data_IF_699074896886
#
_entry.id   IF_699074896886
#
_cell.length_a   1.000
_cell.length_b   1.000
_cell.length_c   1.000
_cell.angle_alpha   90.00
_cell.angle_beta   90.00
_cell.angle_gamma   90.00
#
_symmetry.space_group_name_H-M   'P 1'
#
loop_
_entity.id
_entity.type
_entity.pdbx_description
1 polymer ?
#
# COMPACT_ATOMS: atom_id res chain seq x y z
N UNK A 1 -0.09 -0.96 -29.92
CA UNK A 1 -0.44 -0.82 -28.58
C UNK A 1 -0.22 0.10 -27.50
N UNK A 2 -0.93 0.94 -27.33
CA UNK A 2 -0.11 2.13 -26.23
C UNK A 2 0.19 1.03 -24.92
N UNK A 3 1.54 1.18 -24.50
CA UNK A 3 2.01 0.91 -23.40
C UNK A 3 1.75 1.46 -22.48
N UNK A 4 1.13 0.08 -21.60
CA UNK A 4 0.56 0.78 -20.21
C UNK A 4 1.64 1.91 -19.46
N UNK A 5 1.72 2.78 -18.61
CA UNK A 5 2.94 3.18 -18.01
C UNK A 5 2.73 2.93 -16.74
N UNK A 6 3.48 2.85 -16.31
CA UNK A 6 3.83 2.77 -14.10
C UNK A 6 5.43 3.19 -13.88
N UNK A 7 5.26 4.02 -12.75
CA UNK A 7 6.22 4.17 -12.14
C UNK A 7 6.95 3.99 -10.67
N UNK A 8 7.86 4.10 -9.64
CA UNK A 8 7.62 3.99 -8.64
C UNK A 8 7.13 4.96 -7.62
N UNK A 9 6.35 4.80 -6.94
CA UNK A 9 5.32 5.45 -5.63
C UNK A 9 6.48 5.31 -4.51
N UNK A 10 7.18 6.04 -3.85
CA UNK A 10 7.77 6.04 -2.98
C UNK A 10 6.36 5.96 -1.57
N UNK A 11 6.69 5.63 -0.80
CA UNK A 11 5.41 5.36 0.55
C UNK A 11 6.54 5.36 2.09
N UNK A 12 6.31 6.14 2.99
CA UNK A 12 6.84 5.95 3.82
C UNK A 12 6.13 5.66 5.02
N UNK A 13 5.99 4.37 5.46
CA UNK A 13 5.80 3.24 6.44
C UNK A 13 6.37 3.85 8.04
N UNK A 14 5.63 4.84 8.19
CA UNK A 14 5.78 5.69 9.53
C UNK A 14 7.31 5.34 10.20
N UNK A 15 8.06 5.85 9.71
CA UNK A 15 9.42 5.92 10.22
C UNK A 15 10.44 4.87 9.99
N UNK A 16 11.06 4.70 9.02
CA UNK A 16 12.67 4.40 9.02
C UNK A 16 13.14 3.72 7.71
N UNK A 17 11.91 3.43 6.77
CA UNK A 17 12.19 2.81 5.18
C UNK A 17 11.35 3.17 4.46
N UNK A 18 11.75 4.16 3.63
CA UNK A 18 11.02 4.24 2.12
C UNK A 18 10.45 2.85 1.47
N UNK A 19 9.08 2.42 1.05
CA UNK A 19 8.72 1.35 0.49
C UNK A 19 8.46 1.79 -0.95
N UNK A 20 9.34 1.41 -2.08
CA UNK A 20 8.67 1.90 -3.31
C UNK A 20 7.77 0.99 -3.90
N UNK A 21 6.47 1.11 -4.17
CA UNK A 21 5.15 0.64 -4.77
C UNK A 21 5.06 0.86 -6.26
N UNK A 22 5.10 -0.15 -7.16
CA UNK A 22 4.55 0.14 -8.60
C UNK A 22 3.09 0.92 -8.36
N UNK A 23 2.67 1.94 -8.86
CA UNK A 23 1.54 2.45 -9.32
C UNK A 23 1.64 2.63 -11.10
N UNK A 24 0.53 2.24 -11.42
CA UNK A 24 0.39 2.21 -12.74
C UNK A 24 -0.58 3.22 -13.61
N UNK A 25 -0.65 4.23 -14.60
CA UNK A 25 -1.19 4.79 -14.71
C UNK A 25 -2.59 4.17 -15.63
N UNK A 26 -3.85 4.77 -15.36
CA UNK A 26 -4.84 4.52 -15.99
C UNK A 26 -5.48 6.03 -16.23
N UNK A 27 -5.03 6.67 -17.82
CA UNK A 27 -6.05 7.96 -18.47
C UNK A 27 -4.91 8.82 -17.43
N UNK A 28 -5.68 9.82 -16.34
CA UNK A 28 -4.93 10.85 -15.82
C UNK A 28 -4.25 10.85 -14.03
N UNK A 29 -4.69 9.11 -13.91
CA UNK A 29 -4.98 8.80 -12.48
C UNK A 29 -4.22 7.88 -12.35
N UNK A 30 -3.33 7.63 -11.23
CA UNK A 30 -2.14 6.67 -10.49
C UNK A 30 -3.42 5.39 -9.89
N UNK A 31 -3.00 4.55 -10.21
CA UNK A 31 -3.84 3.07 -9.29
C UNK A 31 -2.39 2.20 -8.71
N UNK A 32 -3.07 1.83 -7.70
CA UNK A 32 -1.98 0.91 -7.08
C UNK A 32 -3.18 -0.38 -6.66
N UNK A 33 -2.11 -1.38 -6.43
CA UNK A 33 -2.51 -2.74 -6.46
C UNK A 33 -2.65 -2.88 -4.60
N UNK A 34 -4.08 -3.04 -4.12
CA UNK A 34 -4.47 -3.48 -2.56
C UNK A 34 -3.65 -4.75 -2.29
N UNK A 35 -3.39 -5.57 -2.94
CA UNK A 35 -2.77 -6.49 -2.68
C UNK A 35 -0.96 -6.54 -1.88
N UNK A 36 -0.27 -5.30 -2.39
CA UNK A 36 0.92 -4.46 -2.70
C UNK A 36 0.78 -3.82 -1.57
N UNK A 37 -0.14 -3.19 -1.20
CA UNK A 37 -0.40 -2.21 -0.12
C UNK A 37 -0.61 -3.32 0.70
N UNK A 38 -1.22 -3.96 1.61
CA UNK A 38 -1.74 -5.06 2.17
C UNK A 38 -0.24 -5.98 2.42
N UNK A 39 0.70 -6.27 1.67
CA UNK A 39 1.79 -7.41 2.11
C UNK A 39 2.70 -6.34 2.60
N UNK A 40 3.03 -5.28 1.95
CA UNK A 40 3.78 -4.34 1.92
C UNK A 40 3.71 -3.20 3.72
N UNK A 41 2.67 -2.96 3.32
CA UNK A 41 2.50 -1.86 4.56
C UNK A 41 1.29 -2.71 5.77
N UNK A 42 -0.23 -2.75 5.14
CA UNK A 42 -0.80 -3.55 6.43
C UNK A 42 -0.43 -4.62 6.88
N UNK A 43 0.07 -5.21 6.52
CA UNK A 43 0.39 -6.89 7.19
C UNK A 43 1.32 -6.20 8.54
N UNK A 44 2.49 -5.96 8.05
CA UNK A 44 3.38 -4.97 8.87
C UNK A 44 3.19 -4.05 10.41
N UNK A 45 1.43 -3.51 10.39
CA UNK A 45 1.18 -2.91 11.09
C UNK A 45 -0.10 -2.85 11.34
N UNK A 46 -0.61 -4.04 11.37
CA UNK A 46 -2.11 -4.50 11.13
C UNK A 46 -2.55 -4.58 12.67
N UNK A 47 -1.72 -5.14 13.74
CA UNK A 47 -1.85 -4.83 14.98
C UNK A 47 -2.28 -3.06 15.64
N UNK A 48 -1.69 -2.36 15.14
CA UNK A 48 -1.17 -0.94 15.06
C UNK A 48 -2.61 -0.37 14.70
N UNK A 49 -3.14 -0.49 13.81
CA UNK A 49 -4.48 -0.34 13.35
C UNK A 49 -5.15 0.63 14.26
N UNK A 50 -5.95 2.05 14.02
CA UNK A 50 -7.11 2.42 15.31
C UNK A 50 -8.65 2.00 14.91
N UNK A 51 -9.06 1.92 15.69
CA UNK A 51 -10.80 1.53 15.56
C UNK A 51 -11.49 2.84 14.11
N UNK A 52 -10.70 4.41 14.26
CA UNK A 52 -10.96 5.52 13.38
C UNK A 52 -10.52 4.62 11.61
N UNK A 53 -9.26 4.02 11.56
CA UNK A 53 -8.80 3.52 10.11
C UNK A 53 -9.40 2.16 10.43
N UNK A 54 -9.66 1.36 10.89
CA UNK A 54 -10.96 0.32 10.47
C UNK A 54 -12.44 0.66 10.21
N UNK A 55 -12.74 2.22 10.45
CA UNK A 55 -13.93 3.12 10.10
C UNK A 55 -13.69 3.97 9.05
N UNK A 56 -12.70 4.25 8.51
CA UNK A 56 -12.25 5.04 7.59
C UNK A 56 -13.37 4.67 6.29
N UNK A 57 -13.68 4.04 6.32
CA UNK A 57 -14.48 3.39 5.35
C UNK A 57 -14.38 2.76 4.09
N UNK A 58 -15.03 2.31 2.83
CA UNK A 58 -14.42 1.64 2.19
C UNK A 58 -13.29 2.66 1.10
N UNK A 59 -12.04 2.18 0.80
CA UNK A 59 -11.38 2.12 -0.49
C UNK A 59 -12.54 1.98 -1.54
N UNK A 60 -12.64 2.89 -3.01
CA UNK A 60 -13.09 2.35 -4.20
C UNK A 60 -12.43 1.56 -4.99
N UNK A 61 -12.45 0.67 -4.74
CA UNK A 61 -11.42 -0.65 -5.45
C UNK A 61 -11.81 -0.94 -7.28
N UNK A 62 -10.95 -0.85 -8.30
CA UNK A 62 -11.59 -2.24 -9.72
C UNK A 62 -10.55 -2.90 -9.91
N UNK A 63 -11.40 -4.17 -10.30
CA UNK A 63 -10.56 -5.30 -10.52
C UNK A 63 -9.69 -4.71 -11.57
N UNK A 64 -8.30 -5.63 -12.00
CA UNK A 64 -7.38 -5.42 -12.51
C UNK A 64 -7.53 -5.54 -13.58
N UNK A 65 -7.14 -5.66 -15.30
CA UNK A 65 -7.34 -5.43 -16.28
C UNK A 65 -6.32 -6.46 -16.31
N UNK A 66 -6.73 -7.66 -17.68
CA UNK A 66 -5.05 -8.60 -18.12
C UNK A 66 -4.38 -7.96 -18.53
N UNK A 67 -4.10 -6.38 -19.25
CA UNK A 67 -2.77 -5.72 -19.43
C UNK A 67 -2.17 -5.17 -18.33
N UNK A 68 -2.68 -4.79 -17.17
CA UNK A 68 -2.44 -4.61 -15.79
C UNK A 68 -2.21 -5.83 -14.97
N UNK A 69 -2.33 -7.36 -14.59
CA UNK A 69 -2.23 -8.10 -14.81
C UNK A 69 -0.45 -8.59 -15.10
N UNK A 70 -0.23 -8.29 -16.45
CA UNK A 70 0.86 -9.07 -17.52
C UNK A 70 1.92 -7.82 -16.81
N UNK A 71 1.39 -6.43 -16.61
CA UNK A 71 2.25 -5.30 -16.36
C UNK A 71 2.85 -5.89 -14.79
N UNK A 72 1.76 -5.98 -14.03
CA UNK A 72 2.19 -6.59 -12.62
C UNK A 72 3.19 -7.35 -12.08
N UNK A 73 2.68 -8.73 -13.17
CA UNK A 73 3.16 -9.81 -13.25
C UNK A 73 5.04 -9.67 -13.49
N UNK A 74 5.02 -8.70 -14.86
CA UNK A 74 6.71 -8.29 -15.48
C UNK A 74 7.70 -7.75 -14.15
N UNK A 75 6.62 -6.48 -13.73
CA UNK A 75 6.88 -6.05 -12.35
C UNK A 75 8.05 -7.17 -11.57
N UNK A 76 6.87 -8.00 -11.20
CA UNK A 76 6.74 -8.89 -10.08
C UNK A 76 8.11 -9.34 -10.08
N UNK A 77 8.34 -10.59 -11.11
CA UNK A 77 9.10 -11.38 -11.96
C UNK A 77 10.64 -10.51 -11.96
N UNK A 78 10.37 -9.19 -12.19
CA UNK A 78 11.96 -8.24 -12.47
C UNK A 78 12.44 -7.85 -11.61
N UNK A 79 11.76 -7.50 -10.53
CA UNK A 79 12.10 -6.67 -9.32
C UNK A 79 12.14 -7.48 -8.02
N UNK A 80 12.94 -7.97 -7.30
CA UNK A 80 13.58 -8.56 -6.03
C UNK A 80 12.84 -9.66 -5.65
N UNK A 81 12.73 -10.99 -6.02
CA UNK A 81 12.48 -12.18 -5.38
C UNK A 81 10.82 -12.51 -5.81
N UNK A 82 10.17 -11.52 -6.31
CA UNK A 82 8.89 -11.42 -6.49
C UNK A 82 8.00 -10.53 -4.94
N UNK A 83 7.80 -8.98 -5.37
CA UNK A 83 6.95 -8.48 -4.66
C UNK A 83 5.65 -9.02 -3.81
N UNK A 84 5.49 -9.97 -4.56
CA UNK A 84 4.27 -10.98 -3.85
C UNK A 84 5.02 -12.25 -4.32
N UNK A 85 4.59 -13.25 -3.56
CA UNK A 85 4.86 -14.90 -3.41
C UNK A 85 3.81 -15.45 -4.50
N UNK A 86 2.93 -14.98 -4.95
CA UNK A 86 2.00 -15.37 -5.71
C UNK A 86 1.96 -14.26 -6.95
N UNK A 87 1.57 -15.04 -8.46
CA UNK A 87 1.45 -13.97 -9.01
C UNK A 87 -0.33 -13.28 -9.24
N UNK A 88 -0.18 -11.99 -9.47
CA UNK A 88 -1.35 -11.14 -9.92
C UNK A 88 -2.35 -11.79 -10.65
N UNK A 89 -3.49 -11.48 -10.91
CA UNK A 89 -4.96 -12.37 -11.20
C UNK A 89 -6.14 -11.13 -11.66
N UNK A 90 -6.66 -11.16 -12.69
CA UNK A 90 -7.56 -9.98 -12.92
C UNK A 90 -8.67 -9.75 -11.77
N UNK A 91 -8.71 -10.99 -10.89
CA UNK A 91 -9.37 -10.79 -9.63
C UNK A 91 -9.02 -9.76 -8.26
N UNK A 92 -7.75 -9.52 -8.26
CA UNK A 92 -6.72 -8.25 -7.80
C UNK A 92 -7.30 -6.94 -7.85
N UNK A 93 -7.24 -5.99 -6.69
CA UNK A 93 -8.10 -4.97 -6.60
C UNK A 93 -7.10 -3.71 -6.94
N UNK A 94 -7.43 -2.72 -8.23
CA UNK A 94 -7.15 -1.77 -8.10
C UNK A 94 -7.39 -0.68 -7.30
N UNK A 95 -6.73 0.13 -6.37
CA UNK A 95 -7.49 1.32 -5.90
C UNK A 95 -6.91 2.54 -6.88
N UNK A 96 -7.70 4.13 -6.35
CA UNK A 96 -6.93 5.29 -6.85
C UNK A 96 -5.84 5.04 -6.09
N UNK A 97 -4.43 6.16 -6.39
CA UNK A 97 -3.53 6.00 -5.57
C UNK A 97 -3.74 7.53 -4.53
N UNK A 98 -4.02 8.56 -4.86
CA UNK A 98 -4.25 9.34 -4.17
C UNK A 98 -5.38 9.12 -3.23
N UNK A 99 -6.45 8.45 -3.31
CA UNK A 99 -7.64 8.16 -2.56
C UNK A 99 -6.53 7.06 -0.97
N UNK A 100 -5.80 6.19 -1.42
CA UNK A 100 -5.16 5.32 -0.88
C UNK A 100 -4.23 6.32 -0.30
N UNK A 101 -3.53 7.48 -0.41
CA UNK A 101 -2.54 8.53 0.18
C UNK A 101 -3.06 8.76 1.35
N UNK A 102 -4.65 9.08 1.11
CA UNK A 102 -5.54 10.32 1.82
C UNK A 102 -5.58 9.26 3.08
N UNK A 103 -6.25 7.74 2.83
CA UNK A 103 -6.53 6.74 3.86
C UNK A 103 -5.10 6.48 5.01
N UNK A 104 -4.16 6.80 4.40
CA UNK A 104 -2.59 6.34 4.64
C UNK A 104 -2.08 7.45 5.26
N UNK A 105 -2.82 8.67 4.93
CA UNK A 105 -2.43 9.86 6.15
C UNK A 105 -3.01 9.42 7.45
N UNK A 106 -4.07 9.16 7.29
CA UNK A 106 -4.69 8.96 8.63
C UNK A 106 -4.38 7.25 9.76
N UNK A 107 -4.27 6.69 8.83
CA UNK A 107 -3.40 5.98 9.38
C UNK A 107 -2.44 6.05 9.96
N UNK A 108 -1.37 6.66 9.39
CA UNK A 108 -0.01 7.46 10.39
C UNK A 108 -0.71 8.11 11.72
N UNK A 109 -1.37 8.67 11.05
CA UNK A 109 -1.60 9.99 12.67
C UNK A 109 -1.97 8.62 13.69
N UNK A 110 -2.50 7.79 13.32
CA UNK A 110 -2.93 7.14 14.67
C UNK A 110 -1.42 6.20 14.87
N UNK A 111 -0.54 5.59 14.31
CA UNK A 111 -0.08 4.87 14.71
C UNK A 111 1.24 5.85 15.92
N UNK A 112 1.17 6.77 15.00
CA UNK A 112 2.46 7.97 15.34
C UNK A 112 1.85 8.25 17.64
N UNK A 113 0.23 8.73 17.66
CA UNK A 113 -0.15 8.67 18.09
C UNK A 113 0.10 7.36 19.87
N UNK A 114 -0.01 6.10 19.29
CA UNK A 114 0.30 5.18 19.82
C UNK A 114 1.53 4.59 20.65
N UNK A 115 2.43 5.87 19.56
CA UNK A 115 3.99 5.26 19.89
C UNK A 115 4.19 6.49 20.96
N UNK A 116 4.20 7.57 20.91
CA UNK A 116 4.06 9.04 21.63
C UNK A 116 3.41 8.44 23.32
N UNK A 117 2.66 7.41 22.95
CA UNK A 117 1.66 6.93 24.46
C UNK A 117 2.24 5.70 24.88
N UNK A 118 3.01 5.35 24.56
CA UNK A 118 4.22 4.06 25.19
C UNK A 118 5.42 5.82 26.36
N UNK A 119 4.45 5.62 27.42
CA UNK A 119 5.07 6.30 28.30
C UNK A 119 6.50 5.66 28.79
N UNK A 120 7.83 5.85 28.90
CA UNK A 120 8.53 5.21 29.72
C UNK A 120 8.16 4.41 30.75
N UNK A 121 8.62 3.10 30.62
CA UNK A 121 8.35 2.28 31.98
C UNK A 121 9.67 2.94 33.18
N UNK A 122 9.45 3.87 33.64
CA UNK A 122 10.16 4.37 34.66
C UNK A 122 10.14 3.15 35.59
N UNK A 123 11.32 2.29 35.29
CA UNK A 123 11.82 0.90 36.25
C UNK A 123 12.24 1.66 37.48
N UNK A 124 11.32 1.44 38.48
CA UNK A 124 11.87 2.36 39.71
C UNK A 124 12.86 1.84 40.00
N UNK A 125 13.97 2.82 41.14
CA UNK A 125 15.62 2.54 41.35
C UNK A 125 15.70 1.32 42.24
#
# INVERSE_FOLDING_TARGET
MNKMEWKWAEIDPILFESILIPIIQRHDRYFICVRLVNNFILNNYENELSEEAKSFGCLVGSLCTKQEVDLLNEINKTYLNGLSDEEFTENDIMCDFDEFIHFYHIFKKTVKLRQDFRVPVITEP
#
